data_IF_776580228061
#
_entry.id   IF_776580228061
#
_cell.length_a   1.000
_cell.length_b   1.000
_cell.length_c   1.000
_cell.angle_alpha   90.00
_cell.angle_beta   90.00
_cell.angle_gamma   90.00
#
_symmetry.space_group_name_H-M   'P 1'
#
loop_
_entity.id
_entity.type
_entity.pdbx_description
1 polymer ?
#
# COMPACT_ATOMS: atom_id res chain seq x y z
N UNK A 1 6.33 9.30 -27.36
CA UNK A 1 5.47 8.81 -26.78
C UNK A 1 4.68 9.10 -25.70
N UNK A 2 4.05 9.92 -25.14
CA UNK A 2 3.49 10.60 -23.88
C UNK A 2 3.55 9.57 -23.10
N UNK A 3 4.27 9.62 -22.01
CA UNK A 3 3.81 8.78 -20.64
C UNK A 3 2.67 8.36 -20.04
N UNK A 4 1.49 9.02 -20.30
CA UNK A 4 0.15 8.84 -19.82
C UNK A 4 -0.37 7.80 -20.79
N UNK A 5 0.24 7.44 -21.88
CA UNK A 5 -0.80 6.54 -22.91
C UNK A 5 -0.46 5.12 -22.58
N UNK A 6 1.19 5.25 -22.11
CA UNK A 6 1.80 3.56 -21.41
C UNK A 6 0.70 3.46 -20.48
N UNK A 7 0.41 4.33 -19.25
CA UNK A 7 -0.23 3.59 -17.92
C UNK A 7 -1.52 3.64 -18.39
N UNK A 8 -2.34 4.13 -19.19
CA UNK A 8 -3.54 3.79 -19.52
C UNK A 8 -3.46 2.43 -20.16
N UNK A 9 -2.55 2.38 -21.20
CA UNK A 9 -2.97 0.53 -21.91
C UNK A 9 -2.37 -0.49 -20.95
N UNK A 10 -1.25 -0.02 -19.95
CA UNK A 10 -1.46 -0.96 -18.91
C UNK A 10 -2.96 -0.87 -17.70
N UNK A 11 -3.05 -0.06 -17.90
CA UNK A 11 -4.44 -0.21 -16.88
C UNK A 11 -5.28 -1.08 -17.67
N UNK A 12 -5.81 -0.84 -18.84
CA UNK A 12 -6.82 -1.01 -19.39
C UNK A 12 -6.38 -2.82 -20.00
N UNK A 13 -5.83 -3.32 -20.68
CA UNK A 13 -4.86 -4.50 -20.66
C UNK A 13 -4.67 -5.48 -19.85
N UNK A 14 -4.47 -5.06 -18.58
CA UNK A 14 -3.50 -5.82 -17.52
C UNK A 14 -4.01 -5.84 -16.20
N UNK A 15 -4.32 -4.33 -15.65
CA UNK A 15 -5.11 -4.01 -14.43
C UNK A 15 -6.14 -4.32 -14.33
N UNK A 16 -7.38 -3.83 -15.43
CA UNK A 16 -8.79 -3.86 -15.48
C UNK A 16 -9.17 -5.00 -15.11
N UNK A 17 -8.96 -6.33 -15.35
CA UNK A 17 -9.27 -7.65 -14.94
C UNK A 17 -9.05 -8.27 -13.24
N UNK A 18 -8.24 -7.22 -12.31
CA UNK A 18 -8.15 -7.45 -11.53
C UNK A 18 -8.31 -6.32 -10.63
N UNK A 19 -9.84 -5.19 -10.84
CA UNK A 19 -10.22 -4.39 -9.97
C UNK A 19 -10.57 -4.68 -9.06
N UNK A 20 -11.75 -5.69 -8.98
CA UNK A 20 -12.47 -6.16 -7.92
C UNK A 20 -11.57 -6.56 -6.55
N UNK A 21 -10.40 -7.11 -6.56
CA UNK A 21 -9.35 -7.19 -5.68
C UNK A 21 -8.85 -6.20 -5.42
N UNK A 22 -8.18 -5.31 -6.50
CA UNK A 22 -7.96 -4.00 -5.73
C UNK A 22 -8.64 -2.76 -5.27
N UNK A 23 -10.21 -2.96 -5.22
CA UNK A 23 -10.58 -2.14 -4.59
C UNK A 23 -10.69 -3.05 -3.33
N UNK A 24 -10.76 -4.20 -3.22
CA UNK A 24 -10.97 -4.74 -1.89
C UNK A 24 -10.14 -4.54 -0.78
N UNK A 25 -8.43 -4.91 -1.40
CA UNK A 25 -7.12 -4.11 -0.92
C UNK A 25 -7.30 -2.52 -0.53
N UNK A 26 -7.87 -1.33 -1.16
CA UNK A 26 -7.94 -0.31 -0.34
C UNK A 26 -9.29 -0.31 0.48
N UNK A 27 -10.06 -0.98 0.31
CA UNK A 27 -10.66 -1.08 1.39
C UNK A 27 -10.34 -1.45 2.46
N UNK A 28 -9.91 -2.68 2.86
CA UNK A 28 -8.98 -2.73 4.29
C UNK A 28 -7.70 -1.86 4.14
N UNK A 29 -7.54 -1.06 3.17
CA UNK A 29 -6.24 -0.06 3.70
C UNK A 29 -7.02 1.08 4.48
N UNK A 30 -7.86 1.35 4.49
CA UNK A 30 -9.00 2.34 5.03
C UNK A 30 -9.19 1.87 6.61
N UNK A 31 -9.23 0.37 6.70
CA UNK A 31 -9.26 -0.55 7.93
C UNK A 31 -8.24 0.41 8.72
N UNK A 32 -7.05 -0.29 7.66
CA UNK A 32 -5.41 0.07 8.14
C UNK A 32 -5.36 1.46 8.99
N UNK A 33 -5.47 2.46 7.83
CA UNK A 33 -5.67 3.83 8.20
C UNK A 33 -6.43 4.29 10.12
N UNK A 34 -7.78 3.70 9.55
CA UNK A 34 -8.36 4.36 10.90
C UNK A 34 -8.32 3.80 12.01
N UNK A 35 -7.78 2.35 12.08
CA UNK A 35 -7.00 1.78 13.12
C UNK A 35 -6.20 1.82 13.64
N UNK A 36 -4.71 2.74 12.98
CA UNK A 36 -3.64 3.25 13.48
C UNK A 36 -3.75 4.46 13.65
N UNK A 37 -5.01 5.67 13.46
CA UNK A 37 -4.91 6.33 14.01
C UNK A 37 -5.92 6.29 15.27
N UNK A 38 -6.82 4.97 15.57
CA UNK A 38 -7.42 5.16 16.79
C UNK A 38 -6.37 4.52 17.80
N UNK A 39 -5.24 3.47 17.44
CA UNK A 39 -3.95 3.49 18.62
C UNK A 39 -3.80 4.65 18.95
N UNK A 40 -2.98 5.94 17.90
CA UNK A 40 -2.92 6.80 18.32
C UNK A 40 -3.55 8.02 19.32
N UNK A 41 -4.97 7.60 18.73
CA UNK A 41 -6.03 8.71 19.78
C UNK A 41 -6.17 7.45 21.53
N UNK A 42 -5.95 6.45 21.05
CA UNK A 42 -5.90 5.32 22.74
C UNK A 42 -4.68 6.04 23.42
N UNK A 43 -3.84 6.30 23.07
CA UNK A 43 -2.63 6.53 23.38
C UNK A 43 -2.93 7.53 24.86
N UNK A 44 -3.38 8.88 24.51
CA UNK A 44 -3.62 9.75 25.20
C UNK A 44 -4.27 9.21 26.24
N UNK A 45 -5.37 8.98 26.28
CA UNK A 45 -5.97 8.18 27.78
C UNK A 45 -5.50 7.50 28.20
N UNK A 46 -4.81 6.34 27.83
CA UNK A 46 -4.05 5.45 27.82
C UNK A 46 -2.91 5.55 28.80
N UNK A 47 -2.09 6.92 29.02
CA UNK A 47 -1.00 7.76 29.48
C UNK A 47 -1.98 8.65 30.75
N UNK A 48 -3.15 9.40 30.26
CA UNK A 48 -3.52 10.29 31.31
C UNK A 48 -4.13 9.15 32.61
N UNK A 49 -5.23 8.28 31.99
CA UNK A 49 -6.37 7.65 32.99
C UNK A 49 -5.32 6.24 33.32
N UNK A 50 -4.58 5.67 33.07
CA UNK A 50 -3.73 4.57 33.88
C UNK A 50 -2.70 4.85 34.82
N UNK A 51 -2.09 5.79 34.35
CA UNK A 51 -0.84 6.51 35.60
C UNK A 51 -1.35 7.45 36.31
N UNK A 52 -1.81 8.87 35.70
CA UNK A 52 -2.16 9.78 36.48
C UNK A 52 -3.46 9.50 37.43
N UNK A 53 -4.92 9.24 36.54
CA UNK A 53 -5.70 9.17 37.57
C UNK A 53 -6.03 7.42 38.48
N UNK A 54 -5.26 6.79 37.88
CA UNK A 54 -5.78 5.37 38.48
C UNK A 54 -7.09 4.48 38.57
N UNK A 55 -7.60 4.46 37.59
CA UNK A 55 -9.18 4.49 37.99
C UNK A 55 -8.91 3.09 37.43
N UNK A 56 -9.27 2.42 38.97
CA UNK A 56 -9.47 0.88 38.30
C UNK A 56 -10.16 0.16 37.58
N UNK A 57 -11.49 0.61 37.08
CA UNK A 57 -12.02 0.59 36.11
C UNK A 57 -11.86 0.46 34.52
N UNK A 58 -11.44 1.58 34.44
CA UNK A 58 -10.41 1.72 32.89
C UNK A 58 -8.96 1.00 32.61
N UNK A 59 -8.65 0.47 33.56
CA UNK A 59 -7.56 -0.25 33.43
C UNK A 59 -7.56 -1.31 32.83
N UNK A 60 -8.91 -2.24 32.63
CA UNK A 60 -9.19 -3.10 32.01
C UNK A 60 -9.40 -2.49 30.33
N UNK A 61 -10.37 -1.98 30.23
CA UNK A 61 -11.27 -1.71 28.85
C UNK A 61 -9.96 -0.87 28.39
N UNK A 62 -9.41 0.12 28.49
CA UNK A 62 -8.39 0.72 27.80
C UNK A 62 -6.82 -0.34 26.99
N UNK A 63 -6.34 -0.96 27.54
CA UNK A 63 -5.81 -2.41 27.34
C UNK A 63 -6.16 -3.06 26.29
N UNK A 64 -7.83 -3.57 26.38
CA UNK A 64 -8.94 -4.63 25.63
C UNK A 64 -8.40 -3.63 24.37
N UNK A 65 -9.16 -2.55 24.33
CA UNK A 65 -9.40 -1.66 23.20
C UNK A 65 -7.87 -1.25 22.53
N UNK A 66 -7.05 -1.51 22.73
CA UNK A 66 -5.77 -1.28 22.58
C UNK A 66 -5.17 -2.86 21.63
N UNK A 67 -5.53 -4.08 22.34
CA UNK A 67 -5.29 -4.98 21.61
C UNK A 67 -6.91 -5.41 20.40
N UNK A 68 -7.79 -4.68 20.49
CA UNK A 68 -8.64 -5.55 19.50
C UNK A 68 -7.98 -4.34 18.66
N UNK A 69 -7.79 -2.96 18.65
CA UNK A 69 -6.94 -1.83 17.33
C UNK A 69 -6.19 -2.67 17.13
N UNK A 70 -4.93 -3.27 17.73
CA UNK A 70 -3.72 -4.18 17.14
C UNK A 70 -4.31 -5.19 16.30
N UNK A 71 -5.02 -5.68 16.61
CA UNK A 71 -5.34 -7.25 15.90
C UNK A 71 -5.89 -6.82 14.81
N UNK A 72 -7.55 -5.62 14.31
CA UNK A 72 -7.72 -5.17 13.09
C UNK A 72 -6.82 -4.69 12.56
N UNK A 73 -5.86 -3.77 12.82
CA UNK A 73 -4.78 -3.72 11.68
C UNK A 73 -3.97 -4.51 11.19
N UNK A 74 -3.73 -5.45 12.27
CA UNK A 74 -2.64 -6.78 11.57
C UNK A 74 -3.43 -7.39 10.51
N UNK A 75 -4.85 -8.09 10.86
CA UNK A 75 -5.23 -8.51 10.26
C UNK A 75 -5.82 -7.79 8.77
N UNK A 76 -6.17 -6.30 8.72
CA UNK A 76 -6.55 -5.87 7.67
C UNK A 76 -5.07 -5.41 6.67
N UNK A 77 -4.19 -5.69 7.40
CA UNK A 77 -2.95 -5.32 6.79
C UNK A 77 -2.78 -6.54 5.92
N UNK A 78 -2.51 -7.76 6.78
CA UNK A 78 -2.46 -9.15 6.21
C UNK A 78 -3.02 -9.13 4.76
N UNK A 79 -4.47 -8.90 4.61
CA UNK A 79 -5.47 -9.37 3.57
C UNK A 79 -5.02 -8.25 2.67
N UNK A 80 -4.72 -6.92 2.98
CA UNK A 80 -4.62 -6.09 2.02
C UNK A 80 -3.60 -6.65 1.45
N UNK A 81 -2.11 -6.94 1.90
CA UNK A 81 -0.96 -7.11 0.96
C UNK A 81 -0.93 -8.13 0.54
N UNK A 82 -1.70 -9.42 1.22
CA UNK A 82 -1.94 -10.88 -0.15
C UNK A 82 -2.36 -10.63 -1.31
N UNK A 83 -3.95 -9.74 -0.91
CA UNK A 83 -4.71 -9.40 -2.36
C UNK A 83 -3.29 -8.66 -3.08
N UNK A 84 -3.00 -7.95 -2.93
CA UNK A 84 -2.55 -6.97 -3.82
C UNK A 84 -1.34 -7.97 -4.63
N UNK A 85 -0.34 -8.54 -3.55
CA UNK A 85 0.78 -9.92 -3.94
C UNK A 85 0.45 -10.78 -4.69
N UNK A 86 -0.92 -11.03 -4.56
CA UNK A 86 -1.94 -12.11 -5.63
C UNK A 86 -1.99 -11.57 -7.02
N UNK A 87 -2.30 -10.36 -7.27
CA UNK A 87 -2.93 -9.16 -8.11
C UNK A 87 -1.30 -8.87 -9.16
N UNK A 88 -0.53 -8.77 -8.36
CA UNK A 88 0.62 -8.17 -9.06
C UNK A 88 1.23 -9.33 -9.46
N UNK A 89 1.47 -10.87 -9.08
CA UNK A 89 1.68 -12.28 -9.73
C UNK A 89 0.89 -12.12 -10.84
N UNK A 90 -0.26 -12.49 -10.95
CA UNK A 90 -1.53 -12.59 -12.05
C UNK A 90 -0.67 -12.00 -12.76
N UNK A 91 -0.39 -10.63 -12.72
CA UNK A 91 0.17 -9.65 -13.55
C UNK A 91 0.93 -9.69 -14.51
N UNK A 92 2.27 -10.20 -13.75
CA UNK A 92 3.51 -10.64 -14.12
C UNK A 92 3.35 -11.64 -14.91
N UNK A 93 2.69 -12.90 -14.68
CA UNK A 93 2.10 -14.18 -15.13
C UNK A 93 1.86 -13.94 -16.40
N UNK A 94 0.99 -12.96 -16.45
CA UNK A 94 0.02 -12.90 -17.80
C UNK A 94 1.33 -12.08 -18.90
N UNK A 95 1.83 -10.72 -18.06
CA UNK A 95 2.85 -9.91 -19.32
C UNK A 95 4.18 -10.85 -19.94
N UNK A 96 4.89 -12.05 -18.95
CA UNK A 96 5.51 -13.10 -19.07
C UNK A 96 5.11 -13.52 -20.26
N UNK A 97 3.72 -14.80 -20.00
CA UNK A 97 3.23 -15.14 -21.30
C UNK A 97 2.93 -14.02 -23.05
N UNK A 98 2.51 -12.84 -22.68
CA UNK A 98 2.44 -12.20 -23.66
C UNK A 98 3.66 -11.95 -24.44
N UNK A 99 4.86 -11.95 -23.32
CA UNK A 99 6.03 -11.40 -24.19
C UNK A 99 6.65 -12.87 -24.39
N UNK A 100 6.78 -13.97 -24.14
CA UNK A 100 7.13 -15.08 -24.35
C UNK A 100 6.45 -15.62 -25.96
N UNK A 101 4.89 -15.53 -26.05
CA UNK A 101 4.36 -15.50 -27.27
C UNK A 101 4.92 -14.86 -28.18
N UNK A 102 5.08 -13.76 -27.99
CA UNK A 102 5.77 -12.64 -28.88
C UNK A 102 7.05 -12.87 -29.68
N UNK A 103 7.72 -13.29 -29.08
CA UNK A 103 9.21 -14.10 -29.28
C UNK A 103 9.55 -15.10 -30.18
N UNK A 104 8.25 -15.82 -29.41
CA UNK A 104 8.56 -17.48 -30.29
C UNK A 104 7.40 -17.27 -31.64
N UNK A 105 6.61 -16.06 -31.73
CA UNK A 105 6.29 -15.76 -32.92
C UNK A 105 7.04 -14.59 -33.86
N UNK A 106 8.57 -14.22 -33.33
CA UNK A 106 8.68 -13.46 -34.01
C UNK A 106 9.66 -14.23 -35.16
N UNK A 107 10.15 -13.29 -36.30
CA UNK A 107 10.91 -13.45 -37.42
C UNK A 107 12.21 -13.56 -36.47
N UNK A 108 12.84 -14.45 -36.94
CA UNK A 108 14.74 -14.92 -36.55
C UNK A 108 15.54 -13.68 -36.69
N UNK A 109 14.91 -13.18 -38.21
CA UNK A 109 15.96 -11.37 -38.63
C UNK A 109 16.23 -10.49 -37.66
N UNK A 110 14.64 -10.50 -36.68
CA UNK A 110 14.46 -9.73 -36.02
C UNK A 110 15.33 -10.20 -34.27
N UNK A 111 15.16 -11.54 -34.27
CA UNK A 111 16.09 -11.66 -32.81
C UNK A 111 17.78 -11.95 -33.20
N UNK A 112 18.34 -11.68 -34.53
CA UNK A 112 19.25 -11.89 -34.68
C UNK A 112 19.90 -10.74 -34.52
N UNK A 113 19.11 -9.81 -34.68
CA UNK A 113 19.52 -8.23 -34.13
C UNK A 113 19.83 -7.52 -32.69
N UNK A 114 19.43 -8.36 -32.50
CA UNK A 114 19.33 -7.62 -30.32
C UNK A 114 19.98 -9.31 -30.04
N UNK A 115 20.70 -9.00 -28.55
CA UNK A 115 21.42 -9.95 -28.22
C UNK A 115 20.32 -10.86 -27.17
N UNK A 116 20.09 -11.61 -27.15
CA UNK A 116 19.25 -12.74 -26.03
C UNK A 116 19.18 -12.30 -24.42
N UNK A 117 20.29 -11.95 -24.23
CA UNK A 117 20.15 -11.62 -22.75
C UNK A 117 19.57 -10.13 -22.73
N UNK A 118 19.18 -9.47 -23.77
CA UNK A 118 18.27 -8.12 -23.26
C UNK A 118 16.71 -8.64 -23.45
N UNK A 119 16.64 -9.88 -24.17
CA UNK A 119 14.88 -10.26 -24.06
C UNK A 119 14.60 -11.33 -22.94
N UNK A 120 15.90 -11.32 -22.17
CA UNK A 120 16.16 -12.03 -20.56
C UNK A 120 15.83 -11.05 -19.57
N UNK A 121 16.76 -9.84 -19.59
CA UNK A 121 16.41 -8.76 -19.04
C UNK A 121 15.37 -8.63 -19.49
N UNK A 122 14.58 -8.37 -19.79
CA UNK A 122 12.93 -7.54 -19.70
C UNK A 122 12.16 -8.46 -19.59
N UNK A 123 12.40 -9.80 -20.09
CA UNK A 123 11.16 -10.69 -19.12
C UNK A 123 11.37 -11.17 -17.56
N UNK A 124 12.63 -11.15 -17.04
CA UNK A 124 12.69 -11.04 -15.86
C UNK A 124 12.94 -10.39 -14.92
N UNK A 125 13.49 -8.76 -15.28
CA UNK A 125 13.65 -7.67 -14.41
C UNK A 125 12.11 -6.62 -14.60
N UNK A 126 12.63 -6.26 -16.16
CA UNK A 126 11.65 -4.85 -16.17
C UNK A 126 10.06 -5.57 -15.98
N UNK A 127 9.50 -6.77 -16.37
CA UNK A 127 8.28 -7.27 -16.23
C UNK A 127 8.20 -6.97 -14.11
N UNK A 128 9.39 -7.51 -13.57
CA UNK A 128 8.89 -7.64 -12.17
C UNK A 128 9.22 -5.70 -11.21
N UNK A 129 9.90 -5.24 -12.42
CA UNK A 129 9.93 -3.81 -11.89
C UNK A 129 8.37 -3.25 -11.88
N UNK A 130 8.23 -3.39 -13.09
CA UNK A 130 6.17 -2.81 -13.69
C UNK A 130 5.35 -3.59 -12.72
N UNK A 131 5.14 -4.71 -12.27
CA UNK A 131 4.64 -5.55 -11.15
C UNK A 131 4.56 -5.43 -9.75
N UNK A 132 6.15 -4.55 -9.48
CA UNK A 132 6.03 -4.22 -8.09
C UNK A 132 5.86 -2.58 -7.75
N UNK A 133 5.95 -1.88 -9.48
CA UNK A 133 5.49 -0.86 -8.98
C UNK A 133 3.41 -0.79 -8.73
N UNK A 134 3.20 -1.88 -9.51
CA UNK A 134 1.79 -1.77 -9.66
C UNK A 134 0.81 -2.24 -8.63
N UNK A 135 1.67 -3.10 -7.92
CA UNK A 135 1.43 -3.80 -6.38
C UNK A 135 2.06 -3.09 -5.12
N UNK A 136 3.29 -2.80 -4.90
CA UNK A 136 3.76 -2.55 -3.90
C UNK A 136 3.40 -1.03 -3.62
N UNK A 137 4.01 -0.22 -4.92
CA UNK A 137 4.24 0.81 -4.63
C UNK A 137 2.55 1.68 -4.62
N UNK A 138 1.77 0.88 -5.57
CA UNK A 138 -0.11 1.52 -5.28
C UNK A 138 -0.44 1.26 -4.09
N UNK A 139 -0.04 0.26 -3.43
CA UNK A 139 -0.56 0.15 -2.05
C UNK A 139 -0.66 1.29 -1.04
N UNK A 140 1.01 0.94 -1.28
CA UNK A 140 1.67 1.99 -0.16
C UNK A 140 0.57 3.56 -0.44
N UNK A 141 1.34 3.42 -1.96
CA UNK A 141 0.69 5.48 -1.80
C UNK A 141 -0.78 5.76 -1.70
N UNK A 142 -1.52 4.48 -1.54
CA UNK A 142 -3.23 4.21 -1.06
C UNK A 142 -2.76 4.28 0.52
N UNK A 143 -2.86 3.14 1.09
CA UNK A 143 -2.42 3.31 2.65
C UNK A 143 -1.99 4.22 3.14
N UNK A 144 -0.76 4.48 2.98
CA UNK A 144 0.15 5.09 3.61
C UNK A 144 -0.28 7.12 3.73
N UNK A 145 -0.76 7.60 2.47
CA UNK A 145 -1.66 8.24 2.54
C UNK A 145 -2.99 8.50 3.20
N UNK A 146 -3.38 7.60 2.84
CA UNK A 146 -4.86 7.05 4.32
C UNK A 146 -4.51 7.55 5.68
N UNK A 147 -3.41 6.94 5.97
CA UNK A 147 -2.96 6.58 7.23
C UNK A 147 -2.14 8.14 7.57
N UNK A 148 -1.82 8.89 6.78
CA UNK A 148 -1.04 10.51 6.76
C UNK A 148 -2.38 11.18 6.86
N UNK A 149 -3.52 11.38 6.25
CA UNK A 149 -4.31 12.04 6.48
C UNK A 149 -5.15 11.23 7.88
N UNK A 150 -5.26 10.49 8.31
CA UNK A 150 -6.24 10.31 9.69
C UNK A 150 -5.19 10.62 11.25
N UNK A 151 -4.21 10.62 10.65
CA UNK A 151 -2.97 10.99 11.87
C UNK A 151 -2.93 12.11 11.84
N UNK A 152 -2.85 12.90 10.65
CA UNK A 152 -2.70 14.46 10.94
C UNK A 152 -4.49 15.11 11.56
N UNK A 153 -5.35 14.10 10.99
CA UNK A 153 -6.72 14.71 11.67
C UNK A 153 -6.92 14.37 13.37
N UNK A 154 -6.26 13.37 13.72
CA UNK A 154 -5.97 13.23 14.82
C UNK A 154 -5.18 14.12 15.54
N UNK A 155 -3.89 14.72 15.00
CA UNK A 155 -3.06 15.56 15.70
C UNK A 155 -3.52 16.86 16.12
N UNK A 156 -4.60 17.26 14.89
CA UNK A 156 -5.26 18.67 15.59
C UNK A 156 -6.19 18.63 15.78
N UNK A 157 -7.00 17.54 16.02
CA UNK A 157 -8.04 17.04 17.28
C UNK A 157 -7.54 17.11 18.74
N UNK A 158 -5.98 16.79 18.94
CA UNK A 158 -5.57 16.27 20.14
C UNK A 158 -5.55 18.35 20.57
N UNK A 159 -4.29 18.64 19.87
CA UNK A 159 -3.41 19.90 20.05
C UNK A 159 -3.64 20.73 18.54
N UNK A 160 -4.18 21.46 18.13
CA UNK A 160 -3.63 22.33 17.03
C UNK A 160 -2.77 23.07 17.39
N UNK A 161 -2.56 23.42 18.24
CA UNK A 161 -1.31 24.60 18.47
C UNK A 161 0.34 23.57 18.24
N UNK A 162 0.06 22.18 18.95
CA UNK A 162 1.35 21.57 18.70
C UNK A 162 1.76 20.71 17.39
N UNK A 163 0.37 21.02 16.63
CA UNK A 163 0.51 20.20 15.61
C UNK A 163 0.90 21.24 14.20
N UNK A 164 0.66 22.90 14.34
CA UNK A 164 1.12 23.64 13.55
C UNK A 164 2.81 23.84 13.45
N UNK A 165 2.81 23.72 15.26
CA UNK A 165 4.62 23.88 15.15
C UNK A 165 5.45 22.60 14.77
N UNK A 166 4.65 21.29 15.05
CA UNK A 166 5.56 20.15 13.99
C UNK A 166 5.13 20.44 12.85
N UNK A 167 4.12 20.63 12.30
CA UNK A 167 3.98 20.76 10.32
C UNK A 167 5.45 22.09 9.68
N UNK A 168 5.87 22.84 10.67
CA UNK A 168 7.19 23.90 10.18
C UNK A 168 8.00 23.36 10.85
N UNK A 169 7.98 22.69 11.92
CA UNK A 169 9.44 22.12 11.92
C UNK A 169 9.92 20.81 11.05
N UNK A 170 9.12 20.46 10.78
CA UNK A 170 10.06 18.88 9.76
C UNK A 170 9.81 19.08 8.61
N UNK A 171 9.74 20.24 7.93
CA UNK A 171 10.75 20.69 6.66
C UNK A 171 11.97 21.39 7.06
N UNK A 172 12.62 21.85 8.12
CA UNK A 172 13.73 22.32 8.19
C UNK A 172 14.63 21.04 9.27
N UNK A 173 14.16 20.08 9.29
CA UNK A 173 15.08 19.20 10.31
C UNK A 173 15.53 18.15 9.18
#
# INVERSE_FOLDING_TARGET
>A
MENSIIYKRLYNDYSKKHLDKIILSAFFSILVAGSTSAIAWLLDPAIKKLFIEKDQTLIIYIPLMIILAFTTKGLSLYYAKATMIGVGEAIKKKLQFDMVNTLVGADTQIIDKKHSGKFISNLTYDVTHITNLLSSAILTLFKDSLTLIGLLFVMFLQNWKLALISIIMIPLA
#
